data_IF_901398178751
#
_entry.id   IF_901398178751
#
_cell.length_a   1.000
_cell.length_b   1.000
_cell.length_c   1.000
_cell.angle_alpha   90.00
_cell.angle_beta   90.00
_cell.angle_gamma   90.00
#
_symmetry.space_group_name_H-M   'P 1'
#
loop_
_entity.id
_entity.type
_entity.pdbx_description
1 polymer ?
#
# COMPACT_ATOMS: atom_id res chain seq x y z
N UNK A 1 33.62 18.31 -10.74
CA UNK A 1 32.72 18.74 -9.74
C UNK A 1 31.71 19.12 -10.36
N UNK A 2 30.37 18.69 -10.30
CA UNK A 2 29.67 18.10 -8.68
C UNK A 2 28.92 17.48 -9.20
N UNK A 3 28.80 16.31 -8.01
CA UNK A 3 27.66 15.41 -8.11
C UNK A 3 26.45 15.98 -7.68
N UNK A 4 25.05 15.22 -7.57
CA UNK A 4 24.07 14.99 -7.14
C UNK A 4 22.59 15.96 -7.20
N UNK A 5 21.92 15.17 -7.83
CA UNK A 5 20.31 15.08 -6.96
C UNK A 5 19.90 13.85 -7.06
N UNK A 6 20.28 12.91 -6.42
CA UNK A 6 19.47 11.59 -6.22
C UNK A 6 18.33 12.48 -4.98
N UNK A 7 17.25 13.09 -5.74
CA UNK A 7 16.18 13.30 -4.95
C UNK A 7 14.67 12.04 -4.91
N UNK A 8 15.01 10.79 -4.57
CA UNK A 8 14.06 9.86 -4.40
C UNK A 8 12.92 10.29 -3.54
N UNK A 9 12.26 11.18 -4.04
CA UNK A 9 11.03 11.76 -2.86
C UNK A 9 9.81 10.12 -3.10
N UNK A 10 10.67 9.11 -2.08
CA UNK A 10 9.44 7.97 -1.96
C UNK A 10 8.19 8.35 -1.39
N UNK A 11 7.52 9.84 -1.76
CA UNK A 11 6.26 9.88 -0.62
C UNK A 11 5.33 8.68 -1.56
N UNK A 12 4.22 9.28 -0.89
CA UNK A 12 3.14 8.17 -1.42
C UNK A 12 2.81 8.95 -2.58
N UNK A 13 2.65 8.16 -3.72
CA UNK A 13 2.18 8.78 -5.19
C UNK A 13 0.56 8.72 -4.64
N UNK A 14 -0.46 9.77 -5.00
CA UNK A 14 -2.14 9.72 -5.54
C UNK A 14 -2.33 8.87 -6.92
N UNK A 15 -3.12 7.79 -7.12
CA UNK A 15 -2.64 7.01 -8.04
C UNK A 15 -4.27 7.24 -8.58
N UNK A 16 -5.66 7.39 -7.62
CA UNK A 16 -7.22 6.56 -8.13
C UNK A 16 -7.63 7.42 -6.69
N UNK A 17 -8.87 7.40 -7.42
CA UNK A 17 -10.29 7.24 -6.46
C UNK A 17 -10.92 5.86 -6.51
N UNK A 18 -11.60 5.18 -5.45
CA UNK A 18 -12.15 4.21 -5.64
C UNK A 18 -13.72 4.36 -4.57
N UNK A 19 -14.66 3.34 -5.19
CA UNK A 19 -15.88 3.68 -4.24
C UNK A 19 -16.03 2.04 -3.57
N UNK A 20 -16.66 2.21 -2.10
CA UNK A 20 -17.29 1.03 -1.41
C UNK A 20 -18.12 0.46 -2.57
N UNK A 21 -17.72 -0.48 -2.92
CA UNK A 21 -19.32 -1.43 -3.47
C UNK A 21 -20.62 -1.05 -2.48
N UNK A 22 -21.54 -2.20 -2.83
CA UNK A 22 -22.89 -2.69 -1.92
C UNK A 22 -22.12 -3.82 -0.83
N UNK A 23 -20.93 -4.66 -1.35
CA UNK A 23 -20.91 -5.83 -0.66
C UNK A 23 -19.45 -5.11 0.70
N UNK A 24 -19.25 -4.07 0.27
CA UNK A 24 -18.68 -3.62 1.14
C UNK A 24 -16.97 -3.35 0.72
N UNK A 25 -16.77 -4.00 -0.46
CA UNK A 25 -15.78 -3.89 -1.13
C UNK A 25 -15.33 -2.80 -1.83
N UNK A 26 -13.81 -2.82 -2.25
CA UNK A 26 -13.16 -1.88 -2.89
C UNK A 26 -12.01 -2.79 -4.02
N UNK A 27 -12.59 -2.23 -5.09
CA UNK A 27 -11.27 -2.81 -6.20
C UNK A 27 -10.56 -2.02 -6.30
N UNK A 28 -8.98 -2.82 -6.36
CA UNK A 28 -7.92 -2.52 -6.46
C UNK A 28 -7.37 -2.17 -8.22
N UNK A 29 -7.60 -0.65 -8.18
CA UNK A 29 -7.42 -0.41 -9.79
C UNK A 29 -5.79 -1.39 -10.31
N UNK A 30 -5.64 -1.79 -12.12
CA UNK A 30 -4.93 -2.28 -12.40
C UNK A 30 -4.09 -1.55 -12.80
N UNK A 31 -3.65 -0.65 -12.98
CA UNK A 31 -2.04 -0.06 -12.43
C UNK A 31 -1.64 0.02 -11.35
N UNK A 32 -1.97 0.12 -10.20
CA UNK A 32 -1.68 0.04 -8.66
C UNK A 32 -1.34 -1.70 -8.53
N UNK A 33 -2.50 -2.81 -9.12
CA UNK A 33 -2.63 -3.73 -8.93
C UNK A 33 -0.95 -4.76 -9.46
N UNK A 34 -0.66 -3.86 -11.23
CA UNK A 34 0.60 -4.20 -12.07
C UNK A 34 1.88 -4.04 -10.93
N UNK A 35 2.02 -2.39 -10.49
CA UNK A 35 2.41 -1.63 -9.88
C UNK A 35 3.61 -2.28 -8.48
N UNK A 36 2.29 -2.80 -7.96
CA UNK A 36 2.57 -3.60 -6.50
C UNK A 36 2.66 -5.64 -6.50
N UNK A 37 2.85 -5.49 -8.21
CA UNK A 37 2.62 -6.91 -8.49
C UNK A 37 2.03 -7.70 -7.46
N UNK A 38 0.31 -7.89 -7.50
CA UNK A 38 -0.68 -7.91 -6.81
C UNK A 38 -1.80 -8.67 -7.77
N UNK A 39 -1.41 -10.22 -7.53
CA UNK A 39 -2.53 -11.15 -8.54
C UNK A 39 -3.41 -11.53 -7.79
N UNK A 40 -4.28 -12.61 -8.34
CA UNK A 40 -5.63 -12.90 -8.24
C UNK A 40 -4.74 -13.76 -6.80
N UNK A 41 -5.90 -14.13 -6.00
CA UNK A 41 -5.18 -15.03 -5.02
C UNK A 41 -4.18 -14.84 -4.05
N UNK A 42 -4.00 -13.61 -4.11
CA UNK A 42 -2.62 -12.68 -2.70
C UNK A 42 -3.43 -12.73 -2.00
N UNK A 43 -2.51 -12.65 -0.48
CA UNK A 43 -3.41 -12.25 0.55
C UNK A 43 -2.81 -10.86 1.26
N UNK A 44 -3.94 -9.80 1.57
CA UNK A 44 -3.39 -8.62 1.85
C UNK A 44 -3.66 -8.62 3.19
N UNK A 45 -2.65 -8.32 4.14
CA UNK A 45 -2.99 -8.09 5.52
C UNK A 45 -3.93 -6.39 5.73
N UNK A 46 -4.82 -6.59 6.23
CA UNK A 46 -5.76 -4.88 7.09
C UNK A 46 -5.08 -4.76 7.86
N UNK A 47 -4.51 -3.32 8.06
CA UNK A 47 -3.95 -2.55 9.12
C UNK A 47 -5.69 -1.58 9.46
N UNK A 48 -6.19 -0.97 10.40
CA UNK A 48 -6.77 -0.05 10.97
C UNK A 48 -5.64 0.89 10.68
N UNK A 49 -5.94 2.37 10.83
CA UNK A 49 -4.82 3.30 11.35
C UNK A 49 -5.54 3.92 12.66
N UNK A 50 -4.78 4.05 13.40
CA UNK A 50 -4.90 5.05 14.86
C UNK A 50 -6.20 5.92 14.84
N UNK A 51 -6.03 6.47 13.83
CA UNK A 51 -6.38 8.00 13.53
C UNK A 51 -7.86 8.01 13.05
N UNK A 52 -7.92 6.51 12.51
CA UNK A 52 -9.91 5.77 12.08
C UNK A 52 -9.42 6.66 10.35
N UNK A 53 -8.79 7.20 10.25
CA UNK A 53 -8.85 8.22 8.64
C UNK A 53 -8.66 6.90 7.35
N UNK A 54 -8.45 5.64 7.56
CA UNK A 54 -8.52 4.80 6.68
C UNK A 54 -7.81 3.63 7.17
N UNK A 55 -7.77 2.74 5.95
CA UNK A 55 -6.94 1.75 6.04
C UNK A 55 -5.37 0.96 5.77
N UNK A 56 -4.70 0.31 6.09
CA UNK A 56 -3.78 -0.23 5.21
C UNK A 56 -3.35 -1.88 5.00
N UNK A 57 -2.96 -1.68 3.40
CA UNK A 57 -3.01 -3.10 3.12
C UNK A 57 -1.82 -3.42 2.25
N UNK A 58 -1.17 -4.40 3.14
CA UNK A 58 0.07 -5.18 3.33
C UNK A 58 -0.05 -6.37 2.83
N UNK A 59 1.02 -6.67 1.90
CA UNK A 59 1.10 -8.13 1.44
C UNK A 59 1.37 -9.13 2.35
N UNK A 60 1.50 -9.89 2.16
CA UNK A 60 1.42 -10.93 3.47
C UNK A 60 3.14 -11.39 3.95
N UNK A 61 3.55 -11.50 2.59
CA UNK A 61 5.13 -11.92 1.99
C UNK A 61 5.61 -10.50 2.79
N UNK A 62 5.53 -9.36 2.83
CA UNK A 62 6.09 -8.30 3.69
C UNK A 62 6.14 -8.10 4.79
N UNK A 63 5.34 -8.97 5.74
CA UNK A 63 5.05 -8.75 7.00
C UNK A 63 6.06 -8.88 8.12
N UNK A 64 7.14 -10.10 7.23
CA UNK A 64 8.62 -10.26 8.40
C UNK A 64 9.08 -8.70 8.52
N UNK A 65 9.33 -7.92 7.05
CA UNK A 65 9.77 -6.62 7.69
C UNK A 65 8.96 -5.55 7.98
N UNK A 66 7.55 -5.70 8.42
CA UNK A 66 6.99 -4.85 9.03
C UNK A 66 6.31 -4.77 10.44
N UNK A 67 6.35 -6.27 10.61
CA UNK A 67 6.71 -6.24 12.37
C UNK A 67 7.92 -5.57 12.88
N UNK A 68 8.87 -5.90 12.36
CA UNK A 68 10.15 -4.83 13.34
C UNK A 68 9.79 -3.36 13.11
N UNK A 69 8.85 -2.56 12.67
CA UNK A 69 8.42 -1.15 12.04
C UNK A 69 7.47 -0.90 13.37
N UNK A 70 6.84 -1.91 13.85
CA UNK A 70 5.48 -1.92 15.06
C UNK A 70 5.82 -2.55 16.42
N UNK A 71 6.96 -3.18 16.22
CA UNK A 71 7.37 -3.50 17.74
C UNK A 71 8.30 -2.71 18.05
N UNK A 72 8.53 -1.38 17.48
CA UNK A 72 9.40 -0.42 18.42
C UNK A 72 8.16 1.12 18.89
#
# INVERSE_FOLDING_TARGET
MTSKSDSSNKGNQFSSWVTVSHKGQVAIPVDIRKRLNINVGDRLLVVVRKDKDGINLIKSEALSKVFDTFTK
#
